data_IF_253236740893
#
_entry.id   IF_253236740893
#
_cell.length_a   1.000
_cell.length_b   1.000
_cell.length_c   1.000
_cell.angle_alpha   90.00
_cell.angle_beta   90.00
_cell.angle_gamma   90.00
#
_symmetry.space_group_name_H-M   'P 1'
#
loop_
_entity.id
_entity.type
_entity.pdbx_description
1 polymer ?
#
# COMPACT_ATOMS: atom_id res chain seq x y z
N UNK A 1 13.54 6.62 -17.87
CA UNK A 1 13.92 5.71 -17.08
C UNK A 1 12.20 4.84 -16.83
N UNK A 2 12.33 3.63 -16.56
CA UNK A 2 11.43 3.29 -16.59
C UNK A 2 10.70 3.16 -15.25
N UNK A 3 9.23 3.35 -15.56
CA UNK A 3 8.39 3.30 -14.25
C UNK A 3 8.29 2.64 -13.06
N UNK A 4 9.10 1.34 -13.46
CA UNK A 4 8.60 -0.07 -12.73
C UNK A 4 9.88 0.32 -11.82
N UNK A 5 10.89 1.06 -12.10
CA UNK A 5 12.19 1.18 -11.50
C UNK A 5 11.98 2.06 -10.39
N UNK A 6 11.14 2.76 -10.49
CA UNK A 6 10.69 4.05 -9.94
C UNK A 6 10.02 3.73 -8.86
N UNK A 7 8.89 2.72 -9.26
CA UNK A 7 7.78 2.38 -8.21
C UNK A 7 9.02 1.37 -7.16
N UNK A 8 10.01 0.47 -7.84
CA UNK A 8 10.78 -0.64 -7.19
C UNK A 8 11.88 0.65 -6.13
N UNK A 9 12.03 1.74 -6.70
CA UNK A 9 13.13 2.92 -5.78
C UNK A 9 12.11 3.25 -4.77
N UNK A 10 11.05 3.33 -4.52
CA UNK A 10 10.13 3.90 -3.96
C UNK A 10 9.67 2.93 -2.83
N UNK A 11 9.67 1.93 -3.14
CA UNK A 11 9.53 1.05 -2.23
C UNK A 11 11.19 0.20 -1.08
N UNK A 12 12.01 0.92 -1.47
CA UNK A 12 13.55 0.93 -0.92
C UNK A 12 13.90 2.69 -0.48
N UNK A 13 13.03 3.44 -0.52
CA UNK A 13 13.69 4.56 0.01
C UNK A 13 13.88 4.54 1.84
N UNK A 14 13.46 3.58 2.58
CA UNK A 14 13.12 3.48 3.96
C UNK A 14 12.22 3.51 4.32
N UNK A 15 11.17 4.64 3.36
CA UNK A 15 9.87 5.03 4.34
C UNK A 15 8.61 3.64 4.26
N UNK A 16 8.08 4.11 5.14
CA UNK A 16 7.26 2.40 5.66
C UNK A 16 6.27 2.73 5.02
N UNK A 17 5.32 3.87 4.73
CA UNK A 17 4.87 4.50 4.25
C UNK A 17 4.72 4.60 3.00
N UNK A 18 4.08 4.63 1.92
CA UNK A 18 4.40 5.29 0.40
C UNK A 18 2.43 5.86 -0.11
N UNK A 19 2.42 6.81 -0.23
CA UNK A 19 1.48 7.25 -1.16
C UNK A 19 1.28 7.60 -2.39
N UNK A 20 0.88 7.15 -3.38
CA UNK A 20 0.44 6.83 -4.72
C UNK A 20 -0.49 7.80 -5.17
N UNK A 21 -0.48 9.20 -5.38
CA UNK A 21 -2.43 9.33 -5.82
C UNK A 21 -1.99 9.27 -7.77
N UNK A 22 -3.17 8.99 -8.04
CA UNK A 22 -3.26 8.70 -9.77
C UNK A 22 -4.65 8.32 -10.49
N UNK A 23 -5.15 9.16 -11.10
CA UNK A 23 -6.68 8.97 -11.97
C UNK A 23 -6.33 7.03 -12.63
N UNK A 24 -5.12 6.49 -12.76
CA UNK A 24 -5.25 5.65 -13.13
C UNK A 24 -4.48 4.11 -12.24
N UNK A 25 -5.41 4.31 -11.06
CA UNK A 25 -5.05 3.28 -9.98
C UNK A 25 -4.96 1.83 -10.66
N UNK A 26 -6.08 1.17 -11.69
CA UNK A 26 -6.04 -0.19 -12.19
C UNK A 26 -4.32 -0.57 -12.92
N UNK A 27 -4.35 0.57 -13.45
CA UNK A 27 -2.51 0.53 -14.70
C UNK A 27 -1.48 0.73 -13.28
N UNK A 28 -1.23 1.04 -11.96
CA UNK A 28 -0.47 1.08 -11.22
C UNK A 28 -0.23 -0.18 -10.30
N UNK A 29 -2.11 -0.99 -10.34
CA UNK A 29 -1.78 -2.04 -9.93
C UNK A 29 -1.58 -3.27 -10.64
N UNK A 30 -1.46 -2.83 -11.62
CA UNK A 30 -1.11 -3.82 -12.61
C UNK A 30 0.70 -3.81 -12.73
N UNK A 31 1.29 -2.80 -12.67
CA UNK A 31 2.64 -2.53 -12.49
C UNK A 31 3.46 -3.48 -11.27
N UNK A 32 2.59 -3.21 -9.98
CA UNK A 32 3.02 -4.08 -9.29
C UNK A 32 3.03 -5.11 -9.12
N UNK A 33 1.93 -5.69 -9.60
CA UNK A 33 1.83 -7.62 -10.45
C UNK A 33 2.92 -7.52 -11.02
N UNK A 34 3.25 -6.78 -12.01
CA UNK A 34 4.53 -6.95 -12.74
C UNK A 34 5.80 -6.97 -11.87
N UNK A 35 6.25 -5.86 -11.10
CA UNK A 35 7.05 -6.03 -10.06
C UNK A 35 7.17 -7.23 -9.17
N UNK A 36 5.88 -7.84 -8.50
CA UNK A 36 5.79 -8.78 -7.72
C UNK A 36 6.21 -10.22 -7.95
N UNK A 37 6.25 -10.48 -9.49
CA UNK A 37 7.04 -11.25 -10.64
C UNK A 37 8.71 -11.45 -10.21
N UNK A 38 9.40 -10.36 -9.94
CA UNK A 38 10.67 -9.77 -10.09
C UNK A 38 11.41 -9.67 -8.94
N UNK A 39 10.73 -9.38 -8.11
CA UNK A 39 10.62 -9.02 -6.76
C UNK A 39 10.90 -10.44 -5.75
N UNK A 40 11.86 -10.66 -4.88
CA UNK A 40 11.59 -11.94 -3.79
C UNK A 40 10.49 -10.98 -2.82
N UNK A 41 10.15 -10.27 -2.47
CA UNK A 41 8.91 -9.21 -1.62
C UNK A 41 7.37 -10.05 -1.92
N UNK A 42 7.02 -10.06 -1.11
CA UNK A 42 5.60 -10.62 -0.88
C UNK A 42 4.42 -9.21 -1.22
N UNK A 43 4.04 -9.56 -2.09
CA UNK A 43 3.16 -8.35 -1.99
C UNK A 43 1.92 -8.88 -1.77
N UNK A 44 1.15 -7.66 -1.30
CA UNK A 44 -0.35 -7.90 -0.89
C UNK A 44 -1.50 -6.79 -1.63
N UNK A 45 -2.71 -7.40 -1.83
CA UNK A 45 -3.75 -6.07 -2.04
C UNK A 45 -4.82 -5.88 -1.30
N UNK A 46 -5.36 -4.87 -0.58
CA UNK A 46 -6.95 -4.60 -0.31
C UNK A 46 -7.59 -3.79 -1.09
N UNK A 47 -8.25 -4.14 -1.32
CA UNK A 47 -9.55 -3.27 -1.71
C UNK A 47 -10.81 -3.11 -0.79
N UNK A 48 -11.52 -1.68 -0.77
CA UNK A 48 -12.96 -1.16 0.30
C UNK A 48 -13.80 -2.57 -0.02
N UNK A 49 -14.27 -3.07 0.74
CA UNK A 49 -14.72 -3.89 1.26
C UNK A 49 -14.87 -5.62 0.74
N UNK A 50 -13.43 -5.68 0.53
CA UNK A 50 -12.69 -6.72 0.18
C UNK A 50 -11.72 -7.14 0.87
N UNK A 51 -11.79 -8.87 0.83
CA UNK A 51 -10.59 -9.34 1.76
C UNK A 51 -8.94 -9.17 1.29
N UNK A 52 -7.61 -8.79 2.01
CA UNK A 52 -6.83 -8.94 1.42
C UNK A 52 -6.26 -10.07 0.59
N UNK A 53 -5.49 -10.31 -0.56
CA UNK A 53 -4.82 -11.34 -1.38
C UNK A 53 -3.81 -11.31 -1.45
N UNK A 54 -3.14 -12.13 -1.65
CA UNK A 54 -1.93 -12.11 -2.43
C UNK A 54 -1.28 -11.97 -3.72
N UNK A 55 -1.05 -11.30 -3.89
CA UNK A 55 -0.10 -10.88 -5.74
C UNK A 55 0.01 -12.30 -6.27
N UNK A 56 -0.67 -12.72 -7.32
CA UNK A 56 -0.44 -13.82 -7.84
C UNK A 56 -1.09 -15.15 -7.19
N UNK A 57 -1.78 -15.27 -6.28
CA UNK A 57 -2.27 -16.26 -5.56
C UNK A 57 -4.07 -15.42 -5.23
N UNK A 58 -4.64 -14.41 -5.65
CA UNK A 58 -6.20 -13.57 -5.56
C UNK A 58 -7.47 -14.76 -5.53
N UNK A 59 -7.49 -16.13 -5.69
CA UNK A 59 -8.71 -16.62 -5.71
C UNK A 59 -8.01 -17.14 -3.83
N UNK A 60 -7.37 -16.73 -3.00
CA UNK A 60 -7.50 -17.03 -1.64
C UNK A 60 -7.08 -15.90 -1.19
N UNK A 61 -8.56 -16.00 -0.76
CA UNK A 61 -8.30 -14.29 0.54
C UNK A 61 -7.92 -14.63 2.10
N UNK A 62 -7.00 -13.95 2.37
CA UNK A 62 -6.79 -13.61 3.85
C UNK A 62 -8.07 -13.07 4.81
N UNK A 63 -8.45 -14.49 5.42
CA UNK A 63 -9.62 -13.84 6.35
C UNK A 63 -9.41 -13.04 7.74
N UNK A 64 -10.32 -12.84 7.96
CA UNK A 64 -10.55 -10.95 8.56
C UNK A 64 -9.77 -10.41 8.34
N UNK A 65 -9.84 -9.83 6.59
CA UNK A 65 -9.27 -8.25 6.66
C UNK A 65 -9.96 -7.48 5.25
N UNK A 66 -10.95 -7.78 5.60
CA UNK A 66 -12.48 -6.84 5.26
C UNK A 66 -12.58 -5.59 5.75
N UNK A 67 -12.50 -5.42 6.91
CA UNK A 67 -12.39 -4.07 8.17
C UNK A 67 -11.05 -3.78 7.97
N UNK A 68 -11.17 -2.15 7.88
CA UNK A 68 -9.61 -1.59 7.98
C UNK A 68 -8.70 -1.51 9.47
N UNK A 69 -9.53 -2.27 10.45
CA UNK A 69 -8.25 -2.25 11.57
C UNK A 69 -8.06 -3.71 11.65
N UNK A 70 -8.77 -4.39 11.31
CA UNK A 70 -8.52 -5.97 11.25
C UNK A 70 -7.64 -6.48 10.49
N UNK A 71 -7.51 -5.22 9.13
CA UNK A 71 -6.31 -5.55 8.10
C UNK A 71 -4.73 -5.36 8.45
N UNK A 72 -5.19 -3.44 9.68
CA UNK A 72 -3.47 -3.48 9.60
C UNK A 72 -3.39 -4.09 11.08
N UNK A 73 -4.00 -4.67 11.83
CA UNK A 73 -3.82 -5.59 12.66
C UNK A 73 -3.21 -6.71 11.73
N UNK A 74 -3.79 -7.51 11.24
CA UNK A 74 -3.16 -8.54 10.23
C UNK A 74 -1.67 -8.04 9.66
N UNK A 75 -2.06 -6.87 9.50
CA UNK A 75 0.23 -6.07 8.32
C UNK A 75 1.18 -6.24 10.23
N UNK A 76 0.65 -5.18 10.92
CA UNK A 76 1.39 -5.20 12.48
C UNK A 76 1.70 -6.83 12.46
N UNK A 77 0.75 -7.76 13.00
CA UNK A 77 0.98 -9.19 12.98
C UNK A 77 2.16 -10.02 12.55
N UNK A 78 2.27 -10.02 11.01
CA UNK A 78 3.48 -10.50 9.88
C UNK A 78 4.67 -10.32 10.53
N UNK A 79 5.49 -11.25 10.49
CA UNK A 79 6.41 -11.25 11.11
C UNK A 79 7.58 -10.94 9.54
N UNK A 80 6.83 -11.61 8.42
CA UNK A 80 8.23 -10.91 6.95
C UNK A 80 7.63 -9.68 6.44
N UNK A 81 8.99 -9.45 5.87
CA UNK A 81 8.87 -8.30 4.43
C UNK A 81 7.42 -8.45 3.74
N UNK A 82 6.81 -7.38 3.73
CA UNK A 82 5.70 -7.32 3.20
C UNK A 82 5.44 -5.85 2.39
N UNK A 83 5.06 -5.95 1.17
CA UNK A 83 4.22 -4.68 0.44
C UNK A 83 2.98 -5.02 0.28
N UNK A 84 2.14 -4.24 1.16
CA UNK A 84 1.15 -4.11 1.41
C UNK A 84 -0.02 -3.25 0.30
N UNK A 85 -0.41 -3.14 -0.51
CA UNK A 85 -1.24 -1.82 -1.34
C UNK A 85 -2.97 -2.24 -0.92
N UNK A 86 -2.94 -0.89 -0.39
CA UNK A 86 -4.22 -0.49 -0.10
C UNK A 86 -4.87 0.56 -0.97
N UNK A 87 -6.27 -0.11 -1.33
CA UNK A 87 -6.86 0.74 -2.57
C UNK A 87 -7.45 1.31 -1.80
N UNK A 88 -7.87 2.84 -2.31
CA UNK A 88 -9.15 3.57 -1.56
C UNK A 88 -9.26 3.88 -0.45
N UNK A 89 -8.65 4.06 0.77
CA UNK A 89 -8.25 3.58 2.16
C UNK A 89 -8.86 4.95 2.50
N UNK A 90 -9.15 6.01 2.24
CA UNK A 90 -9.27 7.84 2.63
C UNK A 90 -10.34 7.32 3.75
N UNK A 91 -11.14 6.76 3.47
CA UNK A 91 -12.51 6.97 4.45
C UNK A 91 -11.86 6.22 6.00
N UNK A 92 -11.10 5.23 5.97
CA UNK A 92 -10.64 4.29 7.12
C UNK A 92 -9.10 5.64 7.48
N UNK A 93 -8.74 6.44 6.56
CA UNK A 93 -7.86 7.42 7.22
C UNK A 93 -8.49 8.45 7.90
N UNK A 94 -10.23 8.44 8.28
CA UNK A 94 -10.30 9.61 8.85
C UNK A 94 -10.38 8.79 10.87
N UNK A 95 -10.74 7.63 10.50
CA UNK A 95 -10.34 7.39 12.17
C UNK A 95 -8.79 7.57 12.74
N UNK A 96 -8.80 7.95 13.93
CA UNK A 96 -7.92 7.90 14.71
C UNK A 96 -7.08 6.43 14.78
N UNK A 97 -7.94 5.54 15.42
CA UNK A 97 -7.23 3.93 16.02
C UNK A 97 -6.52 3.43 14.62
N UNK A 98 -7.34 3.78 13.29
CA UNK A 98 -6.88 3.75 11.76
C UNK A 98 -4.99 4.22 11.55
N UNK A 99 -5.05 5.72 12.25
CA UNK A 99 -3.71 6.23 11.81
C UNK A 99 -3.14 5.88 12.97
N UNK A 100 -3.44 5.84 14.22
CA UNK A 100 -2.33 4.68 15.24
C UNK A 100 -1.66 3.78 15.36
N UNK A 101 -2.63 2.86 14.48
CA UNK A 101 -1.97 1.14 13.62
C UNK A 101 -1.13 1.80 12.35
N UNK A 102 -1.37 2.92 11.78
CA UNK A 102 -0.49 3.08 10.62
C UNK A 102 0.51 2.99 11.39
N UNK A 103 0.94 4.34 12.40
CA UNK A 103 1.74 4.77 12.80
C UNK A 103 2.42 4.07 13.44
N UNK A 104 2.00 2.99 13.91
CA UNK A 104 2.36 1.70 14.46
C UNK A 104 3.71 0.80 13.87
N UNK A 105 2.66 0.56 12.73
CA UNK A 105 3.06 -0.40 11.71
C UNK A 105 4.90 0.82 11.02
N UNK A 106 4.34 2.36 10.94
CA UNK A 106 5.43 2.99 10.45
C UNK A 106 6.74 2.81 11.29
N UNK A 107 6.24 2.67 12.64
CA UNK A 107 7.99 2.59 13.54
C UNK A 107 8.24 1.69 13.79
N UNK A 108 7.95 0.13 13.14
CA UNK A 108 7.88 -1.06 13.84
C UNK A 108 9.39 -1.37 13.42
N UNK A 109 10.53 -2.22 13.62
CA UNK A 109 11.24 -2.76 13.35
C UNK A 109 11.33 -4.05 12.10
N UNK A 110 10.15 -4.09 11.61
CA UNK A 110 9.84 -5.17 11.06
C UNK A 110 9.77 -4.71 9.82
N UNK A 111 10.31 -5.23 8.35
CA UNK A 111 10.53 -4.30 7.18
C UNK A 111 9.30 -4.28 6.33
N UNK A 112 8.09 -3.38 6.81
CA UNK A 112 6.95 -3.67 6.07
C UNK A 112 6.54 -2.26 5.30
N UNK A 113 5.87 -2.40 4.00
CA UNK A 113 5.81 -1.04 3.49
C UNK A 113 3.94 -1.03 2.93
N UNK A 114 3.64 -0.11 3.64
CA UNK A 114 2.43 0.11 3.40
C UNK A 114 2.33 1.02 2.51
N UNK A 115 1.70 0.29 0.74
CA UNK A 115 1.36 1.38 -0.19
C UNK A 115 0.26 2.00 -0.04
N UNK A 116 -0.39 3.52 0.09
CA UNK A 116 -1.77 3.49 -0.20
C UNK A 116 -1.65 3.95 -1.64
N UNK A 117 -2.60 3.71 -1.83
CA UNK A 117 -3.35 3.84 -3.34
C UNK A 117 -4.34 4.32 -4.01
N UNK A 118 -4.97 5.58 -4.18
CA UNK A 118 -5.79 6.55 -4.72
C UNK A 118 -6.09 7.11 -5.69
N UNK A 119 -7.02 7.69 -6.19
CA UNK A 119 -6.79 8.98 -6.86
C UNK A 119 -6.82 10.31 -6.36
N UNK A 120 -7.07 10.65 -5.08
CA UNK A 120 -7.03 11.19 -3.94
C UNK A 120 -6.38 10.58 -2.54
N UNK A 121 -5.64 11.13 -2.08
CA UNK A 121 -5.11 11.00 -0.49
C UNK A 121 -5.09 11.91 0.27
N UNK A 122 -6.23 11.53 1.13
CA UNK A 122 -6.22 12.81 2.78
C UNK A 122 -5.46 12.38 3.58
N UNK A 123 -3.90 12.52 3.32
CA UNK A 123 -2.93 11.81 4.31
C UNK A 123 -3.17 12.74 5.63
N UNK A 124 -3.16 12.13 6.52
CA UNK A 124 -3.06 12.38 8.09
C UNK A 124 -1.80 13.43 8.37
N UNK A 125 -1.68 14.57 9.12
CA UNK A 125 -1.02 15.08 9.53
C UNK A 125 0.05 14.24 10.54
N UNK A 126 -0.65 13.61 11.12
CA UNK A 126 0.30 12.58 11.90
C UNK A 126 1.28 11.27 11.29
N UNK A 127 0.85 11.16 9.85
CA UNK A 127 1.83 9.84 8.98
C UNK A 127 2.45 10.83 7.74
N UNK A 128 2.20 11.74 8.31
CA UNK A 128 3.38 12.93 6.76
C UNK A 128 5.00 12.85 6.98
N UNK A 129 5.45 12.58 8.14
CA UNK A 129 7.18 12.50 8.53
C UNK A 129 7.25 10.85 7.78
N UNK A 130 6.41 10.30 7.92
CA UNK A 130 6.75 8.59 7.80
C UNK A 130 6.39 8.11 6.60
N UNK A 131 6.01 9.24 5.39
CA UNK A 131 5.16 8.66 4.26
C UNK A 131 6.19 8.94 3.17
N UNK A 132 6.17 8.55 2.07
CA UNK A 132 7.25 9.00 0.96
C UNK A 132 5.95 9.44 0.08
N UNK A 133 5.66 10.33 -0.15
CA UNK A 133 4.59 11.02 -1.19
C UNK A 133 5.10 10.93 -2.65
N UNK A 134 3.97 10.66 -3.36
CA UNK A 134 3.99 10.64 -4.88
C UNK A 134 2.91 11.02 -5.40
N UNK A 135 2.65 12.21 -6.06
CA UNK A 135 1.83 12.31 -6.97
C UNK A 135 1.68 12.26 -8.44
N UNK A 136 1.14 11.56 -9.19
CA UNK A 136 1.05 10.61 -10.50
C UNK A 136 0.34 11.34 -11.69
N UNK A 137 0.28 12.43 -12.13
CA UNK A 137 -0.58 13.04 -13.42
C UNK A 137 -0.14 11.81 -14.57
N UNK A 138 -0.61 10.74 -15.04
CA UNK A 138 0.06 10.18 -15.81
C UNK A 138 -0.92 10.90 -17.62
N UNK A 139 0.20 11.47 -18.35
CA UNK A 139 -0.02 12.52 -19.01
C UNK A 139 -0.93 11.36 -20.02
N UNK A 140 -2.56 11.54 -20.45
CA UNK A 140 -2.62 10.22 -21.48
C UNK A 140 -2.05 10.74 -22.72
N UNK A 141 -1.11 10.14 -23.33
CA UNK A 141 -0.37 10.09 -24.76
C UNK A 141 -2.18 10.11 -25.23
N UNK A 142 -1.53 11.67 -26.18
CA UNK A 142 -2.64 12.31 -27.22
C UNK A 142 -2.58 11.26 -28.56
#
# INVERSE_FOLDING_TARGET
MNYLTQLEQMLESGYRIVSIETYDTDRVSDLFTQLSRFSNKAYYVSTPNASMYRVGASHIAIPRTQDPADLLEHIDGSQHFGVFILRDFNHALEDKEIIKLLHKIATSDVDKVVLLLSENIELPKALKPYTLRSKHQMKKAV
#
